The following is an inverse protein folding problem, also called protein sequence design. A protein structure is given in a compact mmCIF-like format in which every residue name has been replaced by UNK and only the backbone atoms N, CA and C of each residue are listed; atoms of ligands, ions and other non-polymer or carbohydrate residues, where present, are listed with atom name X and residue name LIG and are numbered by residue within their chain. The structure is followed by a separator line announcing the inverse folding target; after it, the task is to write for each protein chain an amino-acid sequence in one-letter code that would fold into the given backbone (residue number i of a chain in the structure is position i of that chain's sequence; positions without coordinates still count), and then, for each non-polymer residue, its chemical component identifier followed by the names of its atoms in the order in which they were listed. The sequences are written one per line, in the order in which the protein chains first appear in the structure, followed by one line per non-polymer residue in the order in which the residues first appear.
data_IF_637217000736
#
_entry.id   IF_637217000736
#
_cell.length_a   1.000
_cell.length_b   1.000
_cell.length_c   1.000
_cell.angle_alpha   90.00
_cell.angle_beta   90.00
_cell.angle_gamma   90.00
#
_symmetry.space_group_name_H-M   'P 1'
#
loop_
_entity.id
_entity.type
_entity.pdbx_description
1 polymer ?
#
# COMPACT_ATOMS: atom_id res chain seq x y z
N UNK A 1 2.39 7.59 -6.09
CA UNK A 1 3.83 7.98 -6.79
C UNK A 1 4.24 7.48 -8.36
N UNK A 2 5.28 8.01 -8.90
CA UNK A 2 5.74 7.58 -10.40
C UNK A 2 7.20 7.28 -10.07
N UNK A 3 7.60 6.08 -10.03
CA UNK A 3 8.98 5.67 -10.07
C UNK A 3 9.49 6.30 -11.83
N UNK A 4 11.11 6.13 -11.53
CA UNK A 4 11.86 7.29 -12.84
C UNK A 4 11.20 6.33 -14.03
N UNK A 5 10.89 4.89 -13.68
CA UNK A 5 9.84 4.16 -15.25
C UNK A 5 8.89 3.92 -15.12
N UNK A 6 8.34 5.11 -15.09
CA UNK A 6 6.87 5.52 -14.84
C UNK A 6 6.22 4.24 -14.36
N UNK A 7 6.72 3.48 -13.57
CA UNK A 7 6.10 2.57 -12.78
C UNK A 7 4.68 3.21 -11.37
N UNK A 8 3.29 2.94 -11.49
CA UNK A 8 2.62 3.79 -10.24
C UNK A 8 2.80 2.80 -9.28
N UNK A 9 3.53 3.69 -7.87
CA UNK A 9 3.86 3.18 -7.35
C UNK A 9 3.30 4.22 -5.57
N UNK A 10 3.69 3.37 -4.71
CA UNK A 10 3.16 3.79 -3.44
C UNK A 10 4.60 3.98 -2.58
N UNK A 11 5.14 4.45 -1.84
CA UNK A 11 6.32 4.89 -1.41
C UNK A 11 6.16 5.33 0.43
N UNK A 12 6.99 4.52 1.46
CA UNK A 12 7.04 4.51 2.64
C UNK A 12 8.19 5.53 2.93
N UNK A 13 7.88 6.40 3.09
CA UNK A 13 8.77 8.13 4.03
C UNK A 13 8.90 7.88 5.37
N UNK A 14 10.39 8.17 5.87
CA UNK A 14 10.67 8.54 7.28
C UNK A 14 10.45 9.38 7.23
N UNK A 15 9.21 10.29 8.14
CA UNK A 15 8.76 11.17 8.51
C UNK A 15 10.04 12.43 9.17
N UNK A 16 11.21 11.51 9.52
CA UNK A 16 12.29 12.17 10.24
C UNK A 16 12.79 13.41 9.37
N UNK A 17 13.57 11.81 8.59
CA UNK A 17 14.70 12.37 7.54
C UNK A 17 14.30 12.72 6.10
N UNK A 18 12.83 12.15 5.72
CA UNK A 18 12.62 12.28 4.43
C UNK A 18 13.22 11.90 3.48
N UNK A 19 13.82 10.53 3.87
CA UNK A 19 14.35 9.29 3.04
C UNK A 19 13.37 8.45 2.66
N UNK A 20 12.86 7.90 1.39
CA UNK A 20 12.40 6.67 1.23
C UNK A 20 12.95 5.22 1.67
N UNK A 21 11.60 4.40 2.39
CA UNK A 21 12.46 3.54 3.43
C UNK A 21 11.73 2.50 2.31
N UNK A 22 10.77 2.44 1.47
CA UNK A 22 10.47 0.97 0.49
C UNK A 22 9.22 1.41 -0.21
N UNK A 23 9.19 0.52 -1.17
CA UNK A 23 8.33 1.18 -1.94
C UNK A 23 7.54 0.09 -2.60
N UNK A 24 6.27 0.26 -3.03
CA UNK A 24 5.40 -1.35 -3.41
C UNK A 24 4.55 -0.91 -4.51
N UNK A 25 4.50 -1.56 -5.94
CA UNK A 25 4.15 -1.21 -6.97
C UNK A 25 2.49 -1.61 -6.77
N UNK A 26 1.88 -0.58 -7.37
CA UNK A 26 -0.01 -0.45 -7.35
C UNK A 26 -0.23 -0.68 -9.01
N UNK A 27 -1.96 -1.37 -9.32
CA UNK A 27 -2.34 -1.21 -10.57
C UNK A 27 -2.53 0.00 -11.22
N UNK A 28 -2.36 1.12 -10.44
CA UNK A 28 -2.68 1.93 -11.61
C UNK A 28 -2.21 3.18 -10.59
N UNK A 29 -2.63 4.08 -11.27
CA UNK A 29 -2.46 5.53 -11.03
C UNK A 29 -3.26 6.46 -9.80
N UNK A 30 -2.92 6.88 -8.76
CA UNK A 30 -3.73 6.74 -7.25
C UNK A 30 -4.25 8.25 -7.93
N UNK A 31 -5.80 8.47 -8.24
CA UNK A 31 -6.45 9.86 -7.35
C UNK A 31 -6.03 10.88 -6.63
N UNK A 32 -7.12 10.65 -5.35
CA UNK A 32 -6.79 11.47 -4.31
C UNK A 32 -7.61 10.58 -3.08
N UNK A 33 -6.58 10.73 -2.30
CA UNK A 33 -7.26 9.52 -0.87
C UNK A 33 -6.11 8.65 -0.85
N UNK A 34 -5.72 8.66 0.34
CA UNK A 34 -5.41 7.35 1.05
C UNK A 34 -5.82 7.14 2.17
N UNK A 35 -6.57 5.93 2.70
CA UNK A 35 -6.69 6.28 4.13
C UNK A 35 -5.77 4.75 4.62
N UNK A 36 -6.17 5.07 6.07
CA UNK A 36 -5.67 3.48 6.84
C UNK A 36 -6.75 2.93 7.81
N UNK A 37 -6.74 1.17 7.62
CA UNK A 37 -7.66 0.59 8.36
C UNK A 37 -7.31 -0.08 9.13
N UNK A 38 -7.51 -0.65 10.20
CA UNK A 38 -7.11 -1.52 11.33
C UNK A 38 -8.49 -2.73 11.40
N UNK A 39 -8.21 -3.79 10.61
CA UNK A 39 -9.36 -5.24 10.61
C UNK A 39 -8.28 -6.50 11.01
N UNK A 40 -9.37 -6.74 12.29
CA UNK A 40 -8.58 -7.96 13.00
C UNK A 40 -7.06 -7.43 13.51
N UNK A 41 -7.57 -6.66 14.08
CA UNK A 41 -5.51 -6.29 14.99
C UNK A 41 -4.94 -6.41 13.61
N UNK A 42 -5.09 -6.07 12.20
CA UNK A 42 -3.86 -6.10 11.08
C UNK A 42 -4.22 -4.47 10.36
N UNK A 43 -3.62 -4.03 9.96
CA UNK A 43 -3.32 -2.59 8.81
C UNK A 43 -3.61 -2.91 7.62
N UNK A 44 -4.13 -1.88 7.16
CA UNK A 44 -4.35 -1.88 5.75
C UNK A 44 -4.45 -0.66 5.40
N UNK A 45 -3.75 -0.35 4.04
CA UNK A 45 -4.34 0.87 3.71
C UNK A 45 -5.17 0.87 2.05
N UNK A 46 -5.91 1.93 2.20
CA UNK A 46 -6.86 1.32 1.00
C UNK A 46 -6.60 2.68 0.23
N UNK A 47 -6.72 2.26 -0.92
CA UNK A 47 -5.77 3.61 -2.30
C UNK A 47 -7.07 3.65 -3.19
N UNK A 48 -7.10 4.92 -3.32
CA UNK A 48 -8.79 5.22 -4.67
C UNK A 48 -7.71 5.37 -6.27
N UNK A 49 -7.78 4.25 -6.93
CA UNK A 49 -7.04 4.01 -8.05
C UNK A 49 -7.95 4.99 -9.35
N UNK A 50 -7.90 5.06 -10.23
CA UNK A 50 -8.53 5.27 -11.69
C UNK A 50 -9.38 5.16 -11.77
N UNK A 51 -10.08 3.36 -11.24
CA UNK A 51 -10.51 2.62 -12.29
C UNK A 51 -11.27 1.53 -10.75
N UNK A 52 -11.34 1.66 -9.27
CA UNK A 52 -11.67 1.63 -8.48
C UNK A 52 -10.82 1.76 -7.49
N UNK A 53 -10.76 0.51 -6.22
CA UNK A 53 -9.95 0.60 -4.83
C UNK A 53 -9.53 -0.57 -4.85
N UNK A 54 -7.99 -0.31 -4.41
CA UNK A 54 -7.37 -1.36 -3.67
C UNK A 54 -6.98 -0.97 -2.38
N UNK A 55 -6.94 -2.51 -1.42
CA UNK A 55 -6.61 -2.96 -0.25
C UNK A 55 -5.35 -3.19 -0.30
N UNK A 56 -4.16 -2.55 0.56
CA UNK A 56 -2.69 -3.72 0.68
C UNK A 56 -2.66 -3.48 2.12
N UNK A 57 -2.67 -5.19 2.62
CA UNK A 57 -2.28 -5.62 4.13
C UNK A 57 -1.17 -5.55 3.75
N UNK A 58 -0.59 -4.67 5.46
CA UNK A 58 0.96 -4.77 5.72
C UNK A 58 1.29 -7.11 6.08
N UNK A 59 2.58 -6.89 6.21
CA UNK A 59 2.71 -8.33 6.34
C UNK A 59 2.25 -9.23 7.63
N UNK A 60 2.09 -8.77 8.53
CA UNK A 60 1.16 -9.11 9.71
C UNK A 60 -0.04 -9.06 9.10
N UNK A 61 -0.76 -8.44 8.22
CA UNK A 61 -2.01 -8.77 7.79
C UNK A 61 -2.79 -10.38 7.20
N UNK A 62 -0.87 -10.96 6.60
CA UNK A 62 -1.21 -12.02 5.79
C UNK A 62 -1.67 -13.46 6.68
N UNK A 63 -2.01 -14.26 6.90
CA UNK A 63 -2.54 -15.30 6.88
C UNK A 63 -1.29 -15.79 7.34
N UNK A 64 -1.33 -16.51 8.15
CA UNK A 64 -0.13 -17.44 8.37
C UNK A 64 -0.07 -18.94 7.29
N UNK A 65 1.57 -18.84 6.30
CA UNK A 65 1.13 -19.87 4.99
C UNK A 65 0.69 -21.21 5.93
N UNK A 66 -0.80 -21.70 5.79
CA UNK A 66 -0.86 -22.90 6.97
C UNK A 66 -2.17 -22.98 6.84
N UNK A 67 -3.23 -21.85 6.80
CA UNK A 67 -4.53 -21.22 7.06
C UNK A 67 -5.41 -21.01 6.02
N UNK A 68 -4.77 -21.27 4.76
CA UNK A 68 -5.81 -21.45 3.70
C UNK A 68 -6.41 -23.23 3.38
N UNK A 69 -6.89 -23.21 3.74
CA UNK A 69 -7.84 -24.76 3.07
C UNK A 69 -8.03 -24.87 2.15
#
# INVERSE_FOLDING_TARGET
GMTADNTPSLFAIDKRTGDRVGTIEIGGATRYGMSSWTHNGHQYIIVQLQDGIAAYGLPAAMPAAGDAH
#
